data_IF_834413961366
#
_entry.id   IF_834413961366
#
_cell.length_a   1.000
_cell.length_b   1.000
_cell.length_c   1.000
_cell.angle_alpha   90.00
_cell.angle_beta   90.00
_cell.angle_gamma   90.00
#
_symmetry.space_group_name_H-M   'P 1'
#
loop_
_entity.id
_entity.type
_entity.pdbx_description
1 polymer ?
#
# COMPACT_ATOMS: atom_id res chain seq x y z
N UNK A 1 0.37 -30.82 -10.44
CA UNK A 1 -0.28 -29.77 -11.68
C UNK A 1 -1.19 -29.23 -10.85
N UNK A 2 -1.56 -28.97 -9.46
CA UNK A 2 -2.52 -28.59 -8.92
C UNK A 2 -2.19 -27.64 -8.13
N UNK A 3 -0.84 -27.59 -7.22
CA UNK A 3 0.09 -26.87 -6.35
C UNK A 3 0.86 -25.59 -7.19
N UNK A 4 1.36 -26.01 -8.39
CA UNK A 4 1.74 -25.50 -9.25
C UNK A 4 0.85 -24.32 -9.69
N UNK A 5 -0.53 -24.31 -10.15
CA UNK A 5 -1.49 -23.31 -10.61
C UNK A 5 -2.37 -22.85 -9.38
N UNK A 6 -2.03 -23.12 -8.26
CA UNK A 6 -2.61 -22.44 -7.30
C UNK A 6 -1.59 -21.57 -6.84
N UNK A 7 -0.15 -21.65 -6.63
CA UNK A 7 0.79 -20.98 -6.57
C UNK A 7 1.10 -19.83 -8.24
N UNK A 8 0.75 -20.18 -8.63
CA UNK A 8 0.32 -19.05 -10.15
C UNK A 8 -0.60 -17.84 -9.68
N UNK A 9 -1.57 -18.71 -9.44
CA UNK A 9 -2.91 -17.80 -9.04
C UNK A 9 -2.22 -16.99 -7.75
N UNK A 10 -2.06 -17.51 -6.83
CA UNK A 10 -1.93 -16.76 -5.69
C UNK A 10 -0.59 -15.45 -6.06
N UNK A 11 0.47 -16.10 -7.07
CA UNK A 11 1.15 -15.01 -7.57
C UNK A 11 0.54 -13.69 -8.22
N UNK A 12 -0.27 -13.92 -9.22
CA UNK A 12 -1.21 -13.22 -10.51
C UNK A 12 -1.97 -12.54 -9.46
N UNK A 13 -2.27 -13.08 -8.61
CA UNK A 13 -3.34 -11.91 -7.58
C UNK A 13 -2.79 -11.36 -6.75
N UNK A 14 -1.47 -11.61 -6.39
CA UNK A 14 -0.62 -10.63 -5.60
C UNK A 14 0.07 -9.49 -6.42
N UNK A 15 0.10 -9.68 -8.07
CA UNK A 15 0.40 -8.60 -8.94
C UNK A 15 -0.57 -7.56 -8.61
N UNK A 16 -1.62 -7.93 -8.54
CA UNK A 16 -2.70 -6.66 -8.84
C UNK A 16 -3.03 -6.11 -7.53
N UNK A 17 -2.60 -6.75 -6.52
CA UNK A 17 -3.30 -6.53 -4.72
C UNK A 17 -2.63 -5.13 -4.21
N UNK A 18 -1.21 -5.33 -4.68
CA UNK A 18 0.16 -4.54 -3.95
C UNK A 18 0.44 -3.31 -4.26
N UNK A 19 -0.52 -2.72 -5.57
CA UNK A 19 -0.52 -1.57 -5.52
C UNK A 19 -1.78 -0.86 -5.07
N UNK A 20 -1.68 0.37 -4.61
CA UNK A 20 -2.73 1.27 -4.38
C UNK A 20 -3.10 2.85 -4.41
N UNK A 21 -3.91 3.54 -4.09
CA UNK A 21 -3.38 5.34 -4.31
C UNK A 21 -2.14 5.73 -3.93
N UNK A 22 -1.88 5.53 -2.99
CA UNK A 22 -0.29 5.70 -2.40
C UNK A 22 0.45 5.70 -3.11
N UNK A 23 0.92 4.39 -3.99
CA UNK A 23 1.70 4.35 -4.92
C UNK A 23 1.56 4.69 -6.24
N UNK A 24 0.44 4.80 -6.77
CA UNK A 24 -0.38 5.34 -8.10
C UNK A 24 0.41 7.10 -7.89
N UNK A 25 -0.25 7.75 -6.83
CA UNK A 25 0.47 9.14 -6.89
C UNK A 25 1.48 9.73 -6.36
N UNK A 26 2.16 8.49 -5.06
CA UNK A 26 3.51 9.12 -5.11
C UNK A 26 4.42 8.80 -6.30
N UNK A 27 4.40 7.47 -6.87
CA UNK A 27 5.71 7.01 -8.28
C UNK A 27 5.40 7.94 -9.30
N UNK A 28 3.63 8.33 -9.61
CA UNK A 28 3.72 9.50 -10.64
C UNK A 28 4.19 10.86 -10.33
N UNK A 29 3.97 11.59 -9.15
CA UNK A 29 4.42 12.82 -8.51
C UNK A 29 6.21 12.80 -8.31
N UNK A 30 6.92 12.27 -8.14
CA UNK A 30 8.19 11.79 -7.77
C UNK A 30 9.36 11.38 -9.05
N UNK A 31 7.68 10.87 -10.19
CA UNK A 31 8.64 10.68 -11.55
C UNK A 31 8.70 12.27 -12.98
N UNK A 32 7.58 12.56 -12.39
CA UNK A 32 6.63 13.80 -13.18
C UNK A 32 7.94 14.98 -12.70
N UNK A 33 8.59 15.04 -11.32
CA UNK A 33 9.21 16.23 -10.69
C UNK A 33 11.04 15.66 -10.96
N UNK A 34 11.48 14.52 -10.84
CA UNK A 34 12.65 13.95 -10.28
C UNK A 34 13.06 12.92 -11.43
N UNK A 35 12.10 12.72 -12.23
CA UNK A 35 12.79 11.45 -13.31
C UNK A 35 12.99 10.12 -12.55
N UNK A 36 13.75 9.25 -12.80
CA UNK A 36 14.17 8.44 -12.31
C UNK A 36 15.22 8.12 -10.99
N UNK A 37 15.28 9.72 -10.59
CA UNK A 37 16.41 9.63 -9.55
C UNK A 37 16.44 8.91 -8.52
N UNK A 38 14.53 9.35 -7.88
CA UNK A 38 14.71 8.65 -7.19
C UNK A 38 13.61 6.93 -6.84
N UNK A 39 14.00 6.51 -7.85
CA UNK A 39 13.62 4.93 -8.44
C UNK A 39 13.99 4.04 -7.42
N UNK A 40 15.91 4.24 -6.64
CA UNK A 40 16.55 3.59 -5.47
C UNK A 40 15.62 3.09 -4.21
N UNK A 41 14.43 4.60 -4.41
CA UNK A 41 13.86 4.57 -2.73
C UNK A 41 12.83 3.85 -3.01
N UNK A 42 12.36 3.32 -4.30
CA UNK A 42 11.17 2.24 -4.59
C UNK A 42 11.36 1.06 -4.32
N UNK A 43 12.99 0.88 -4.93
CA UNK A 43 14.09 -0.38 -4.67
C UNK A 43 14.04 -0.96 -3.49
N UNK A 44 14.56 0.02 -2.35
CA UNK A 44 14.76 0.48 -0.94
C UNK A 44 13.61 -0.24 -0.34
N UNK A 45 12.42 0.55 -0.54
CA UNK A 45 11.20 0.23 -0.11
C UNK A 45 10.62 -1.13 -0.04
N UNK A 46 10.49 -1.55 -1.39
CA UNK A 46 10.47 -3.52 -1.85
C UNK A 46 10.83 -3.73 -1.40
N UNK A 47 12.45 -3.69 -1.02
CA UNK A 47 12.94 -4.73 -0.31
C UNK A 47 12.80 -4.65 1.60
N UNK A 48 12.52 -3.42 1.89
CA UNK A 48 12.14 -3.47 3.53
C UNK A 48 10.79 -4.22 3.41
N UNK A 49 10.11 -4.04 3.06
CA UNK A 49 8.71 -3.95 2.47
C UNK A 49 8.62 -5.91 3.09
N UNK A 50 9.79 -6.63 1.75
CA UNK A 50 9.81 -8.29 1.09
C UNK A 50 10.84 -8.61 3.05
N UNK A 51 11.34 -7.75 3.76
CA UNK A 51 11.95 -8.37 5.22
C UNK A 51 10.61 -8.16 6.38
N UNK A 52 10.25 -7.12 6.36
CA UNK A 52 8.83 -7.55 7.83
C UNK A 52 7.23 -7.84 7.29
N UNK A 53 7.28 -8.21 5.85
CA UNK A 53 5.93 -8.97 5.06
C UNK A 53 6.46 -10.79 5.41
N UNK A 54 8.00 -10.97 5.35
CA UNK A 54 8.41 -12.62 5.48
C UNK A 54 8.22 -12.67 7.28
N UNK A 55 8.10 -11.93 7.83
CA UNK A 55 8.22 -12.22 9.02
C UNK A 55 7.06 -11.84 9.60
N UNK A 56 6.35 -11.03 9.41
CA UNK A 56 4.95 -11.19 9.91
C UNK A 56 4.07 -12.21 8.97
N UNK A 57 4.23 -12.98 7.78
CA UNK A 57 3.54 -14.02 7.51
C UNK A 57 4.10 -15.37 8.02
N UNK A 58 5.46 -15.39 8.17
CA UNK A 58 5.88 -16.43 8.83
C UNK A 58 5.38 -16.45 10.62
N UNK A 59 5.38 -15.43 11.12
CA UNK A 59 4.53 -15.53 12.82
C UNK A 59 3.18 -15.33 12.37
N UNK A 60 2.56 -15.56 11.82
CA UNK A 60 1.17 -15.91 11.17
C UNK A 60 0.99 -17.50 11.39
N UNK A 61 1.71 -18.04 10.45
CA UNK A 61 1.98 -19.23 10.18
C UNK A 61 2.29 -20.34 11.00
N UNK A 62 3.01 -19.79 12.06
CA UNK A 62 3.89 -20.64 12.83
C UNK A 62 2.63 -20.27 14.05
N UNK A 63 3.06 -19.31 14.88
CA UNK A 63 2.00 -19.42 15.99
C UNK A 63 0.03 -19.76 15.68
N UNK A 64 -0.36 -19.09 14.46
CA UNK A 64 -1.29 -19.05 14.12
C UNK A 64 -2.34 -17.59 15.24
N UNK A 65 -1.73 -17.04 15.10
CA UNK A 65 -1.91 -15.80 15.42
C UNK A 65 -1.62 -14.70 15.11
N UNK A 66 -2.55 -13.60 14.57
CA UNK A 66 -2.14 -12.50 13.90
C UNK A 66 -0.90 -11.43 14.50
N UNK A 67 -0.07 -10.71 14.21
CA UNK A 67 1.19 -10.16 14.85
C UNK A 67 0.37 -9.13 15.52
N UNK A 68 -0.50 -8.35 15.39
CA UNK A 68 -1.06 -7.12 16.28
C UNK A 68 -1.40 -7.76 17.76
N UNK A 69 -2.04 -9.15 17.62
CA UNK A 69 -2.80 -9.72 18.72
C UNK A 69 -1.34 -9.77 19.52
N UNK A 70 0.01 -10.38 19.21
CA UNK A 70 0.92 -11.29 19.58
C UNK A 70 2.04 -9.75 19.93
N UNK A 71 1.96 -8.65 19.43
CA UNK A 71 2.61 -7.19 19.62
C UNK A 71 1.49 -7.03 21.45
N UNK A 72 0.17 -7.06 21.31
CA UNK A 72 -0.52 -6.59 22.67
C UNK A 72 0.38 -7.28 23.94
N UNK A 73 0.37 -9.03 23.72
CA UNK A 73 0.70 -9.56 24.70
C UNK A 73 2.13 -9.18 25.27
N UNK A 74 3.21 -9.05 24.00
CA UNK A 74 4.66 -8.33 24.67
C UNK A 74 4.69 -7.65 24.92
N UNK A 75 4.54 -6.84 24.32
CA UNK A 75 5.25 -4.86 24.26
C UNK A 75 4.00 -4.50 25.46
N UNK A 76 3.03 -5.18 25.89
CA UNK A 76 2.19 -4.64 26.84
C UNK A 76 0.63 -3.83 26.59
N UNK A 77 -0.17 -3.63 27.14
CA UNK A 77 -0.93 -2.95 26.47
C UNK A 77 -1.21 -1.53 26.21
N UNK A 78 -0.27 -0.56 26.73
CA UNK A 78 0.30 0.73 26.11
C UNK A 78 0.47 0.81 24.90
N UNK A 79 1.58 0.39 24.69
CA UNK A 79 2.30 -0.06 23.38
C UNK A 79 1.37 -0.51 22.30
N UNK A 80 0.76 -1.02 22.29
CA UNK A 80 -0.22 -2.09 21.89
C UNK A 80 -1.11 -1.17 21.27
N UNK A 81 -1.54 0.04 22.47
CA UNK A 81 -2.38 1.13 22.31
C UNK A 81 -1.97 2.29 21.53
N UNK A 82 -0.36 3.00 21.19
CA UNK A 82 -0.12 3.49 20.57
C UNK A 82 0.05 3.17 19.67
N UNK A 83 0.32 1.77 19.30
CA UNK A 83 0.23 1.20 18.19
C UNK A 83 -0.94 0.91 17.17
N UNK A 84 -2.04 1.12 18.30
CA UNK A 84 -3.28 0.70 17.42
C UNK A 84 -3.91 2.05 16.93
N UNK A 85 -3.48 3.08 17.96
CA UNK A 85 -3.97 4.45 17.63
C UNK A 85 -3.12 5.11 16.52
N UNK A 86 -2.61 5.18 16.11
CA UNK A 86 -1.58 5.46 15.05
C UNK A 86 -1.54 4.48 13.63
N UNK A 87 -1.68 3.16 13.75
CA UNK A 87 -2.02 2.30 12.42
C UNK A 87 -3.48 2.41 12.37
N UNK A 88 -4.22 2.60 13.38
CA UNK A 88 -5.74 2.83 13.34
C UNK A 88 -6.26 4.11 12.26
N UNK A 89 -5.62 5.45 12.74
CA UNK A 89 -5.49 6.88 12.34
C UNK A 89 -5.18 6.19 11.01
N UNK A 90 -3.75 6.21 10.59
CA UNK A 90 -3.06 5.88 9.09
C UNK A 90 -3.86 5.08 8.14
N UNK A 91 -4.27 3.82 8.73
CA UNK A 91 -5.54 3.27 7.87
C UNK A 91 -6.71 3.43 7.78
N UNK A 92 -7.45 4.38 8.47
CA UNK A 92 -8.98 4.80 7.99
C UNK A 92 -7.94 5.81 7.09
N UNK A 93 -7.43 7.05 7.33
CA UNK A 93 -6.77 7.67 6.08
C UNK A 93 -6.71 7.44 4.87
N UNK A 94 -5.86 5.68 4.64
CA UNK A 94 -5.71 5.37 3.57
C UNK A 94 -6.87 4.60 2.75
N UNK A 95 -7.95 3.93 3.44
CA UNK A 95 -9.40 3.74 3.49
C UNK A 95 -10.01 5.02 2.69
N UNK A 96 -10.18 5.91 3.69
CA UNK A 96 -10.84 7.57 2.50
C UNK A 96 -9.93 8.02 1.21
N UNK A 97 -8.85 7.56 1.54
CA UNK A 97 -7.88 8.42 -0.01
C UNK A 97 -8.51 7.06 -0.91
N UNK A 98 -8.16 5.54 -0.57
CA UNK A 98 -9.11 4.77 -1.67
C UNK A 98 -10.08 4.52 -1.94
N UNK A 99 -11.24 5.01 -0.88
CA UNK A 99 -12.81 5.23 -1.50
C UNK A 99 -12.58 6.49 -2.40
N UNK A 100 -11.56 7.39 -2.60
CA UNK A 100 -11.47 9.13 -2.93
C UNK A 100 -11.32 8.59 -4.33
N UNK A 101 -10.21 7.48 -4.45
CA UNK A 101 -9.18 7.32 -5.33
C UNK A 101 -10.86 6.19 -6.80
N UNK A 102 -11.42 5.41 -6.07
CA UNK A 102 -12.45 5.00 -6.50
C UNK A 102 -13.74 5.74 -7.26
N UNK A 103 -13.86 6.44 -6.42
CA UNK A 103 -15.04 7.91 -7.08
C UNK A 103 -13.94 8.78 -7.99
N UNK A 104 -12.96 9.14 -8.04
CA UNK A 104 -12.08 9.75 -8.87
C UNK A 104 -11.84 8.85 -10.26
N UNK A 105 -11.63 7.42 -10.28
CA UNK A 105 -12.10 6.46 -11.52
C UNK A 105 -13.09 6.66 -11.90
N UNK A 106 -13.83 6.67 -11.33
CA UNK A 106 -15.19 6.75 -11.77
C UNK A 106 -15.77 8.12 -13.05
N UNK A 107 -15.32 9.15 -11.81
CA UNK A 107 -15.10 10.23 -12.79
C UNK A 107 -14.45 11.02 -13.91
N UNK A 108 -13.45 10.29 -13.81
CA UNK A 108 -12.68 10.20 -15.15
C UNK A 108 -13.36 9.40 -16.37
N UNK A 109 -13.95 8.31 -16.21
CA UNK A 109 -15.01 7.57 -16.91
C UNK A 109 -16.09 8.43 -17.37
N UNK A 110 -16.90 9.02 -16.00
CA UNK A 110 -17.99 9.64 -16.21
C UNK A 110 -18.49 11.22 -16.58
N UNK A 111 -17.14 11.87 -16.49
CA UNK A 111 -17.01 13.01 -16.52
C UNK A 111 -17.82 13.90 -15.28
N UNK A 112 -18.54 13.37 -14.35
CA UNK A 112 -19.20 14.06 -13.30
C UNK A 112 -18.26 13.81 -12.20
N UNK A 113 -18.62 14.82 -11.17
CA UNK A 113 -17.64 15.51 -10.40
C UNK A 113 -17.58 14.37 -9.18
N UNK A 114 -16.43 13.55 -8.77
CA UNK A 114 -16.32 12.69 -7.86
C UNK A 114 -17.65 12.65 -6.49
N UNK A 115 -17.69 13.82 -5.92
CA UNK A 115 -18.76 13.97 -4.44
C UNK A 115 -19.66 13.04 -4.61
N UNK A 116 -20.18 13.16 -6.22
CA UNK A 116 -21.81 12.39 -6.32
C UNK A 116 -21.48 10.93 -6.37
N UNK A 117 -20.03 10.27 -6.56
CA UNK A 117 -19.70 8.65 -6.40
C UNK A 117 -19.09 8.33 -4.91
N UNK A 118 -18.69 9.33 -4.13
CA UNK A 118 -18.18 9.17 -2.96
C UNK A 118 -19.20 8.10 -2.36
N UNK A 119 -20.63 8.37 -2.09
CA UNK A 119 -21.63 7.15 -1.24
C UNK A 119 -21.74 6.26 -1.82
N UNK A 120 -21.83 5.95 -3.27
CA UNK A 120 -21.99 4.83 -4.28
C UNK A 120 -20.71 3.88 -4.06
N UNK A 121 -19.65 4.39 -3.96
CA UNK A 121 -18.27 3.67 -3.63
C UNK A 121 -18.25 3.60 -2.17
N UNK A 122 -18.47 4.26 -1.17
CA UNK A 122 -18.08 3.89 0.21
C UNK A 122 -19.32 2.13 0.27
N UNK A 123 -20.73 3.15 -0.06
CA UNK A 123 -22.04 1.75 -0.30
C UNK A 123 -21.10 0.56 -0.44
N UNK A 124 -20.62 0.46 -2.00
CA UNK A 124 -20.38 -0.53 -2.70
C UNK A 124 -19.24 -1.22 -2.29
N UNK A 125 -17.93 -1.03 -1.35
CA UNK A 125 -17.27 -0.79 -0.44
C UNK A 125 -17.59 -2.04 0.47
N UNK A 126 -18.50 -1.28 1.52
CA UNK A 126 -19.49 -1.71 2.58
C UNK A 126 -20.41 -3.01 2.26
N UNK A 127 -20.92 -2.51 0.63
CA UNK A 127 -21.45 -3.89 0.28
C UNK A 127 -20.93 -5.27 0.15
N UNK A 128 -19.59 -5.39 -0.82
CA UNK A 128 -19.10 -6.19 -1.07
C UNK A 128 -18.15 -6.54 0.12
N UNK A 129 -17.39 -5.87 1.00
CA UNK A 129 -17.64 -6.53 2.39
C UNK A 129 -18.03 -7.60 3.65
N UNK A 130 -18.85 -7.04 3.56
CA UNK A 130 -20.65 -7.79 3.84
C UNK A 130 -20.65 -8.79 3.17
N UNK A 131 -20.86 -9.19 2.10
CA UNK A 131 -21.84 -9.75 1.47
C UNK A 131 -21.17 -11.14 0.65
N UNK A 132 -19.32 -10.98 0.09
CA UNK A 132 -18.87 -11.17 -0.99
C UNK A 132 -17.65 -11.94 0.49
N UNK A 133 -16.85 -13.55 -0.13
CA UNK A 133 -16.33 -14.19 0.60
C UNK A 133 -14.90 -13.33 0.54
N UNK A 134 -13.55 -13.50 1.59
CA UNK A 134 -12.66 -13.17 1.21
C UNK A 134 -11.82 -13.86 0.15
N UNK A 135 -11.77 -15.12 -0.19
CA UNK A 135 -11.20 -15.70 -1.12
C UNK A 135 -11.36 -15.33 -2.57
N UNK A 136 -12.96 -14.51 -2.84
CA UNK A 136 -13.27 -14.11 -3.88
C UNK A 136 -13.13 -13.06 -4.31
N UNK A 137 -12.50 -11.88 -3.31
CA UNK A 137 -12.58 -10.65 -3.21
C UNK A 137 -10.99 -10.45 -3.93
N UNK A 138 -10.39 -11.14 -3.17
CA UNK A 138 -8.58 -11.03 -3.25
C UNK A 138 -8.62 -11.41 -4.94
N UNK A 139 -9.13 -12.37 -5.33
CA UNK A 139 -8.95 -13.22 -6.47
C UNK A 139 -9.85 -12.34 -7.31
N UNK A 140 -10.91 -11.82 -7.56
CA UNK A 140 -11.21 -10.58 -8.28
C UNK A 140 -10.85 -9.38 -8.78
N UNK A 141 -10.40 -9.16 -7.79
CA UNK A 141 -9.84 -7.65 -7.38
C UNK A 141 -7.91 -7.82 -7.95
N UNK A 142 -7.58 -8.69 -7.57
CA UNK A 142 -5.97 -8.86 -8.02
C UNK A 142 -5.70 -9.45 -9.32
N UNK A 143 -7.02 -10.06 -9.54
CA UNK A 143 -6.71 -10.37 -11.38
C UNK A 143 -6.94 -8.53 -11.98
N UNK A 144 -7.96 -8.26 -11.87
CA UNK A 144 -8.57 -7.04 -12.32
C UNK A 144 -7.56 -5.80 -12.21
N UNK A 145 -6.71 -6.01 -11.07
CA UNK A 145 -5.39 -5.34 -10.92
C UNK A 145 -4.14 -5.48 -11.76
N UNK A 146 -4.08 -6.96 -12.58
CA UNK A 146 -2.76 -6.95 -13.59
C UNK A 146 -3.08 -5.75 -14.83
N UNK A 147 -4.33 -5.18 -15.10
CA UNK A 147 -4.70 -4.48 -16.16
C UNK A 147 -3.27 -3.30 -15.77
N UNK A 148 -2.68 -2.76 -14.74
CA UNK A 148 -2.10 -2.20 -14.06
C UNK A 148 -0.91 -2.60 -15.04
N UNK A 149 -0.59 -3.31 -15.52
CA UNK A 149 0.75 -3.71 -16.66
C UNK A 149 0.40 -2.64 -17.93
N UNK A 150 -1.00 -2.27 -18.48
CA UNK A 150 -0.61 -1.20 -19.27
C UNK A 150 0.28 -0.12 -19.17
N UNK A 151 0.90 0.62 -17.71
CA UNK A 151 1.71 1.27 -17.47
C UNK A 151 3.15 0.27 -18.08
N UNK A 152 3.49 -0.52 -17.78
CA UNK A 152 5.04 -0.90 -18.62
C UNK A 152 4.63 -1.18 -19.57
N UNK A 153 3.91 -1.44 -20.88
CA UNK A 153 3.58 -1.30 -21.80
C UNK A 153 3.86 0.03 -22.80
N UNK A 154 3.09 0.80 -21.60
CA UNK A 154 3.15 1.88 -21.94
C UNK A 154 4.22 2.70 -22.15
N UNK A 155 4.89 2.78 -20.71
CA UNK A 155 6.51 3.42 -20.57
C UNK A 155 7.77 2.73 -21.82
N UNK A 156 7.72 1.29 -22.09
CA UNK A 156 8.35 1.18 -23.28
C UNK A 156 7.68 2.01 -24.92
N UNK A 157 6.15 1.78 -25.02
CA UNK A 157 5.96 2.20 -26.18
C UNK A 157 6.09 4.18 -26.28
N UNK A 158 6.42 4.77 -25.34
CA UNK A 158 6.63 6.36 -24.76
C UNK A 158 8.16 6.65 -25.58
N UNK A 159 8.94 5.53 -25.57
CA UNK A 159 10.28 5.53 -26.19
C UNK A 159 11.05 6.29 -24.81
N UNK A 160 11.19 5.81 -24.07
CA UNK A 160 12.35 6.42 -22.83
C UNK A 160 13.28 6.95 -23.41
N UNK A 161 14.03 7.93 -23.19
CA UNK A 161 15.38 8.24 -23.39
C UNK A 161 16.20 7.27 -22.33
N UNK A 162 16.85 6.15 -22.70
CA UNK A 162 17.10 5.69 -21.92
C UNK A 162 19.09 6.06 -21.34
N UNK A 163 19.43 7.02 -22.36
CA UNK A 163 20.52 7.94 -21.80
C UNK A 163 20.60 8.91 -20.61
N UNK A 164 19.65 9.28 -20.35
CA UNK A 164 18.78 10.42 -19.27
C UNK A 164 18.39 9.23 -18.07
N UNK A 165 17.86 8.53 -18.47
CA UNK A 165 17.42 7.81 -17.33
C UNK A 165 18.89 6.72 -16.58
N UNK A 166 19.57 6.44 -17.09
CA UNK A 166 21.23 5.90 -16.69
C UNK A 166 21.66 6.45 -16.18
N UNK A 167 21.54 7.89 -16.54
CA UNK A 167 21.98 9.05 -15.81
C UNK A 167 21.45 9.59 -14.57
N UNK A 168 20.26 9.46 -14.40
CA UNK A 168 19.30 9.79 -13.27
C UNK A 168 19.30 8.67 -12.50
N UNK A 169 19.70 7.50 -12.68
CA UNK A 169 20.16 6.29 -11.68
C UNK A 169 21.40 6.52 -11.30
N UNK A 170 22.36 7.15 -11.59
CA UNK A 170 23.92 7.56 -10.74
C UNK A 170 23.48 8.72 -10.79
N UNK A 171 22.70 9.46 -10.38
CA UNK A 171 23.13 10.91 -9.80
C UNK A 171 21.76 11.17 -9.03
N UNK A 172 21.61 10.71 -7.26
CA UNK A 172 20.25 10.76 -6.65
C UNK A 172 20.00 11.94 -6.39
N UNK A 173 20.12 13.13 -6.60
CA UNK A 173 20.13 14.58 -6.23
C UNK A 173 18.88 15.29 -7.28
N UNK A 174 18.38 16.46 -6.16
CA UNK A 174 17.37 16.71 -6.55
C UNK A 174 17.71 18.06 -7.90
N UNK A 175 16.24 17.84 -9.07
CA UNK A 175 16.50 18.68 -10.15
C UNK A 175 16.66 20.05 -10.43
N UNK A 176 17.66 20.77 -11.34
CA UNK A 176 18.35 22.12 -11.58
C UNK A 176 16.57 22.65 -11.38
N UNK A 177 16.56 23.61 -10.01
CA UNK A 177 15.54 24.50 -9.55
C UNK A 177 14.83 23.82 -8.75
N UNK A 178 15.02 22.79 -8.04
CA UNK A 178 14.10 21.88 -6.77
C UNK A 178 14.74 22.11 -5.29
N UNK A 179 14.31 22.24 -4.47
CA UNK A 179 14.76 21.95 -3.21
C UNK A 179 15.24 20.81 -2.60
N UNK A 180 16.72 20.44 -1.93
CA UNK A 180 16.43 19.09 -1.04
C UNK A 180 15.52 18.84 -0.23
N UNK A 181 14.85 19.98 0.31
CA UNK A 181 13.33 19.41 1.38
C UNK A 181 12.54 18.91 0.37
N UNK A 182 12.27 19.75 -0.92
CA UNK A 182 11.28 18.23 -1.47
C UNK A 182 11.29 17.06 -2.36
N UNK A 183 12.64 17.47 -2.37
CA UNK A 183 13.65 15.62 -2.70
C UNK A 183 13.51 14.80 -1.45
N UNK A 184 13.71 14.98 -0.51
CA UNK A 184 13.02 14.35 0.70
C UNK A 184 12.03 14.21 0.89
N UNK A 185 11.25 15.04 0.86
CA UNK A 185 9.85 15.03 1.28
C UNK A 185 9.17 13.66 -0.01
N UNK A 186 9.52 13.79 -1.36
CA UNK A 186 8.57 13.13 -2.24
C UNK A 186 9.12 11.76 -1.43
N UNK A 187 10.68 11.14 -1.27
CA UNK A 187 11.49 10.21 -0.97
C UNK A 187 10.85 9.63 0.02
N UNK A 188 10.43 10.36 0.93
CA UNK A 188 9.75 9.62 2.44
C UNK A 188 8.14 9.51 1.86
N UNK A 189 7.72 10.23 1.19
CA UNK A 189 6.40 9.78 0.72
C UNK A 189 6.73 8.31 -0.30
N UNK A 190 7.30 8.41 -1.15
CA UNK A 190 7.18 7.27 -1.72
C UNK A 190 7.94 5.87 -1.34
N UNK A 191 8.83 6.02 0.15
CA UNK A 191 9.10 5.21 0.87
C UNK A 191 7.90 4.35 1.98
N UNK A 192 7.40 5.63 2.26
CA UNK A 192 5.57 4.94 2.93
C UNK A 192 4.96 4.31 2.14
N UNK A 193 4.85 4.53 0.61
CA UNK A 193 4.22 4.04 0.43
C UNK A 193 4.24 2.79 -0.08
N UNK A 194 5.52 2.23 -0.26
CA UNK A 194 5.77 1.11 -0.18
C UNK A 194 6.23 0.62 0.77
N UNK A 195 5.90 1.07 2.23
CA UNK A 195 5.65 0.27 3.18
C UNK A 195 4.65 0.37 3.98
N UNK A 196 3.82 1.01 3.25
CA UNK A 196 2.41 1.13 4.05
C UNK A 196 1.56 0.15 5.31
N UNK A 197 1.50 -0.01 6.40
CA UNK A 197 1.50 0.12 7.87
C UNK A 197 0.25 -1.16 7.40
N UNK A 198 -1.20 -1.04 7.07
CA UNK A 198 -2.04 -1.46 6.75
C UNK A 198 -1.97 -3.34 6.21
N UNK A 199 -0.86 -2.98 5.16
CA UNK A 199 -0.29 -3.97 4.52
C UNK A 199 0.07 -5.13 5.01
N UNK A 200 1.00 -5.17 6.56
CA UNK A 200 1.69 -6.07 7.04
C UNK A 200 0.52 -6.80 7.74
N UNK A 201 -0.11 -5.66 8.60
CA UNK A 201 -1.73 -6.34 9.12
C UNK A 201 -2.72 -7.30 8.69
N UNK A 202 -2.83 -6.64 7.29
CA UNK A 202 -4.03 -7.75 6.83
C UNK A 202 -3.34 -8.58 6.02
N UNK A 203 -1.75 -8.20 5.68
CA UNK A 203 -1.66 -10.03 5.21
C UNK A 203 -0.87 -11.08 6.22
N UNK A 204 -0.58 -10.38 7.29
CA UNK A 204 -0.59 -11.22 9.13
C UNK A 204 -2.32 -11.74 8.95
N UNK A 205 -3.45 -11.40 8.97
CA UNK A 205 -4.74 -11.59 9.84
C UNK A 205 -5.28 -12.57 8.01
N UNK A 206 -4.89 -12.25 7.09
CA UNK A 206 -5.24 -13.01 6.08
C UNK A 206 -4.71 -14.51 6.19
N UNK A 207 -3.59 -14.47 6.55
CA UNK A 207 -2.86 -16.06 6.64
C UNK A 207 -3.69 -16.28 8.09
N UNK A 208 -4.50 -16.06 9.01
CA UNK A 208 -4.54 -16.31 10.25
C UNK A 208 -6.25 -17.45 9.47
N UNK A 209 -7.22 -15.99 8.79
CA UNK A 209 -8.21 -16.21 7.67
C UNK A 209 -7.93 -17.87 6.83
N UNK A 210 -7.00 -17.60 6.41
CA UNK A 210 -6.76 -18.60 5.44
C UNK A 210 -5.76 -19.90 5.94
N UNK A 211 -5.91 -20.03 6.78
CA UNK A 211 -5.18 -21.20 8.29
C UNK A 211 -3.84 -21.55 7.60
N UNK A 212 -3.42 -20.73 7.62
CA UNK A 212 -2.04 -21.25 7.44
C UNK A 212 -1.46 -21.84 8.20
N UNK A 213 -0.31 -22.55 7.81
CA UNK A 213 0.51 -23.63 9.07
C UNK A 213 2.15 -23.65 8.18
N UNK A 214 2.80 -24.18 8.95
CA UNK A 214 4.50 -25.04 8.72
C UNK A 214 4.63 -24.98 7.13
N UNK A 215 3.91 -25.47 6.98
CA UNK A 215 3.53 -26.21 5.78
C UNK A 215 3.48 -24.41 4.24
N UNK A 216 2.79 -23.74 4.54
CA UNK A 216 2.40 -22.93 3.78
C UNK A 216 3.55 -22.00 3.73
N UNK A 217 4.28 -22.04 4.11
CA UNK A 217 5.32 -20.70 4.96
C UNK A 217 6.18 -20.96 3.36
N UNK A 218 6.15 -21.47 2.47
CA UNK A 218 6.71 -21.33 0.86
C UNK A 218 6.19 -20.96 0.57
N UNK A 219 4.69 -20.48 0.10
CA UNK A 219 3.47 -20.08 -0.58
C UNK A 219 3.73 -18.19 -0.21
N UNK A 220 4.11 -18.36 1.41
CA UNK A 220 4.16 -17.08 1.83
C UNK A 220 5.01 -16.36 1.55
N UNK A 221 6.41 -17.24 1.93
CA UNK A 221 7.52 -16.80 1.38
C UNK A 221 7.46 -16.04 -0.23
N UNK A 222 6.94 -17.48 -1.15
CA UNK A 222 6.21 -17.05 -2.84
C UNK A 222 5.39 -15.88 -3.13
N UNK A 223 4.35 -15.63 -2.23
CA UNK A 223 3.67 -14.09 -2.09
C UNK A 223 4.55 -13.39 -1.77
N UNK A 224 5.38 -12.97 -1.14
CA UNK A 224 6.29 -11.76 -0.35
C UNK A 224 7.40 -11.73 -1.68
N UNK A 225 8.08 -12.68 -1.91
CA UNK A 225 9.29 -12.23 -2.44
C UNK A 225 9.16 -12.29 -4.25
N UNK A 226 7.71 -12.30 -4.81
CA UNK A 226 7.07 -12.17 -5.85
C UNK A 226 6.38 -11.27 -5.92
N UNK A 227 5.65 -10.76 -5.17
CA UNK A 227 4.37 -10.22 -5.19
C UNK A 227 5.05 -8.99 -5.08
N UNK A 228 5.50 -8.21 -3.85
CA UNK A 228 5.88 -6.97 -3.51
C UNK A 228 7.04 -6.38 -4.51
N UNK A 229 7.78 -7.16 -4.80
CA UNK A 229 8.48 -6.68 -6.04
C UNK A 229 8.24 -6.72 -7.67
N UNK A 230 6.96 -7.39 -7.74
CA UNK A 230 5.88 -7.00 -8.97
C UNK A 230 5.15 -6.02 -8.84
N UNK A 231 4.68 -5.50 -7.99
CA UNK A 231 3.93 -4.41 -7.30
C UNK A 231 4.77 -3.16 -7.47
N UNK A 232 6.23 -3.13 -6.81
CA UNK A 232 7.28 -2.40 -6.82
C UNK A 232 7.79 -1.79 -8.33
N UNK A 233 7.88 -3.16 -9.59
CA UNK A 233 7.74 -2.48 -11.19
C UNK A 233 6.76 -2.17 -11.70
N UNK A 234 5.25 -2.35 -11.26
CA UNK A 234 4.37 -1.51 -11.56
C UNK A 234 4.89 -0.16 -10.90
N UNK A 235 5.02 0.06 -10.04
CA UNK A 235 5.55 1.41 -9.44
C UNK A 235 6.66 2.33 -10.09
N UNK A 236 7.28 1.57 -10.81
CA UNK A 236 8.55 2.09 -11.07
C UNK A 236 8.10 2.23 -12.86
N UNK A 237 7.14 1.58 -12.99
CA UNK A 237 6.84 1.83 -14.60
C UNK A 237 5.50 2.92 -14.43
N UNK A 238 4.97 3.40 -13.34
CA UNK A 238 4.21 4.78 -13.48
C UNK A 238 5.07 6.06 -13.01
N UNK A 239 6.11 5.85 -12.48
CA UNK A 239 7.67 6.85 -12.01
C UNK A 239 7.93 6.93 -13.73
N UNK A 240 8.49 5.81 -14.60
CA UNK A 240 9.21 5.87 -15.98
C UNK A 240 8.01 6.47 -16.89
N UNK A 241 6.31 6.21 -16.40
CA UNK A 241 5.40 6.80 -17.55
C UNK A 241 5.98 8.63 -17.09
N UNK A 242 5.56 8.84 -15.89
CA UNK A 242 5.51 10.06 -15.64
C UNK A 242 6.54 11.11 -15.86
N UNK A 243 7.95 10.20 -15.47
CA UNK A 243 8.98 10.61 -16.28
C UNK A 243 9.57 11.27 -17.33
N UNK A 244 8.81 10.07 -18.12
CA UNK A 244 8.82 10.28 -19.98
C UNK A 244 8.03 11.46 -20.23
N UNK A 245 6.80 11.53 -19.92
CA UNK A 245 5.75 12.27 -19.83
C UNK A 245 5.91 14.27 -19.69
N UNK A 246 6.08 13.90 -18.57
CA UNK A 246 5.92 15.07 -17.78
C UNK A 246 7.64 15.79 -17.26
N UNK A 247 8.31 15.35 -16.56
CA UNK A 247 9.83 16.07 -16.25
C UNK A 247 9.92 16.62 -17.64
N UNK A 248 10.07 16.31 -18.96
CA UNK A 248 10.82 17.34 -19.60
C UNK A 248 9.67 18.57 -20.05
N UNK A 249 8.77 18.45 -19.62
CA UNK A 249 7.24 19.32 -19.88
C UNK A 249 7.34 20.56 -18.73
N UNK A 250 7.66 20.19 -17.08
CA UNK A 250 7.47 20.57 -16.30
C UNK A 250 6.86 20.84 -15.75
N UNK A 251 5.68 20.07 -16.10
CA UNK A 251 3.91 19.37 -15.76
C UNK A 251 4.36 18.42 -14.35
N UNK A 252 3.56 19.08 -13.62
CA UNK A 252 3.59 18.11 -12.06
C UNK A 252 1.75 17.58 -12.01
N UNK A 253 2.17 16.42 -11.03
CA UNK A 253 1.29 15.54 -11.35
C UNK A 253 0.12 16.06 -10.01
N UNK A 254 -0.83 16.08 -9.83
CA UNK A 254 -1.92 16.83 -8.61
C UNK A 254 -2.84 16.07 -8.78
N UNK A 255 -3.54 15.71 -9.77
CA UNK A 255 -4.46 14.66 -10.33
C UNK A 255 -4.57 13.16 -10.21
N UNK A 256 -5.26 12.62 -9.95
CA UNK A 256 -5.23 10.96 -10.75
C UNK A 256 -5.02 10.70 -12.10
N UNK A 257 -6.19 11.61 -12.73
CA UNK A 257 -6.44 11.72 -13.98
C UNK A 257 -4.77 11.76 -14.80
N UNK A 258 -3.84 12.98 -14.26
CA UNK A 258 -2.36 12.92 -14.72
C UNK A 258 -2.13 11.85 -15.13
N UNK A 259 -2.36 10.85 -13.82
CA UNK A 259 -1.00 9.40 -13.64
C UNK A 259 -1.73 8.58 -14.43
N UNK A 260 -2.99 8.97 -15.48
CA UNK A 260 -3.63 7.93 -16.39
C UNK A 260 -2.91 8.48 -17.95
N UNK A 261 -2.61 9.98 -18.04
CA UNK A 261 -2.56 10.58 -19.46
C UNK A 261 -1.19 9.69 -19.91
N UNK A 262 -0.20 9.24 -19.29
CA UNK A 262 1.43 8.42 -20.18
C UNK A 262 0.40 7.39 -20.90
N UNK A 263 -0.03 6.64 -20.26
CA UNK A 263 -1.05 5.76 -21.18
C UNK A 263 -2.10 5.96 -22.13
N UNK A 264 -2.94 6.81 -22.00
CA UNK A 264 -3.47 7.21 -22.86
C UNK A 264 -2.50 7.79 -24.19
N UNK A 265 -1.34 8.87 -23.63
CA UNK A 265 -0.82 8.98 -25.39
C UNK A 265 -0.32 7.62 -25.50
N UNK A 266 0.31 7.01 -24.98
CA UNK A 266 1.27 5.85 -25.48
C UNK A 266 0.06 4.96 -26.68
N UNK A 267 -1.35 4.33 -25.90
CA UNK A 267 -2.14 3.45 -25.99
C UNK A 267 -3.27 4.39 -26.75
N UNK A 268 -3.82 5.11 -26.75
CA UNK A 268 -4.83 5.95 -27.35
C UNK A 268 -5.79 5.30 -26.36
N UNK A 269 -7.43 5.62 -26.78
CA UNK A 269 -8.16 5.30 -25.78
C UNK A 269 -8.49 3.97 -25.31
N UNK A 270 -7.93 2.71 -26.31
CA UNK A 270 -7.46 1.64 -25.31
C UNK A 270 -6.86 1.43 -23.98
N UNK A 271 -5.63 2.38 -23.82
CA UNK A 271 -4.38 2.35 -23.12
C UNK A 271 -5.95 2.32 -21.85
N UNK A 272 -6.38 4.10 -22.01
CA UNK A 272 -7.35 4.65 -21.24
C UNK A 272 -8.37 3.74 -20.80
N UNK A 273 -8.84 2.86 -21.06
CA UNK A 273 -9.95 2.10 -20.69
C UNK A 273 -9.28 1.42 -19.55
N UNK A 274 -8.23 0.61 -20.16
CA UNK A 274 -7.44 -0.21 -19.66
C UNK A 274 -6.99 0.19 -18.29
N UNK A 275 -6.20 1.33 -17.89
CA UNK A 275 -6.02 2.21 -17.27
C UNK A 275 -6.66 2.37 -15.79
N UNK A 276 -8.20 3.29 -16.52
CA UNK A 276 -9.25 2.93 -15.40
C UNK A 276 -9.76 1.51 -14.70
N UNK A 277 -9.77 0.43 -15.40
CA UNK A 277 -10.07 -0.73 -15.10
C UNK A 277 -8.83 -0.82 -14.01
N UNK A 278 -7.61 -0.73 -14.19
CA UNK A 278 -6.83 -1.62 -13.37
C UNK A 278 -6.38 -0.26 -12.41
N UNK A 279 -6.94 1.52 -12.42
CA UNK A 279 -6.89 2.07 -11.06
C UNK A 279 -8.47 1.56 -10.01
N UNK A 280 -9.43 1.34 -10.92
CA UNK A 280 -10.71 1.06 -10.20
C UNK A 280 -10.00 -0.64 -9.47
N UNK A 281 -9.33 -1.34 -9.86
CA UNK A 281 -9.00 -2.54 -9.28
C UNK A 281 -8.24 -2.57 -8.08
N UNK A 282 -7.20 -1.95 -8.36
CA UNK A 282 -6.46 -1.08 -7.35
C UNK A 282 -6.85 -0.87 -6.13
N UNK A 283 -7.42 0.83 -6.69
CA UNK A 283 -7.85 1.46 -5.94
C UNK A 283 -9.58 1.00 -4.63
N UNK A 284 -10.12 -0.09 -5.17
CA UNK A 284 -11.16 -0.66 -4.63
C UNK A 284 -10.77 -1.82 -4.53
N UNK A 285 -10.01 -2.92 -4.40
CA UNK A 285 -9.21 -3.81 -3.70
C UNK A 285 -8.15 -3.16 -2.65
N UNK A 286 -7.65 -2.38 -2.72
CA UNK A 286 -7.31 -1.67 -1.36
C UNK A 286 -8.33 -0.99 -0.17
N UNK A 287 -9.15 -0.59 -0.69
CA UNK A 287 -10.06 -0.04 -0.08
C UNK A 287 -10.67 -1.48 0.86
N UNK A 288 -11.07 -2.63 0.05
CA UNK A 288 -11.54 -3.62 1.34
C UNK A 288 -10.05 -3.92 1.86
N UNK A 289 -9.70 -4.10 2.10
CA UNK A 289 -8.28 -4.40 2.52
C UNK A 289 -7.84 -3.73 3.57
N UNK A 290 -7.83 -2.37 3.21
CA UNK A 290 -7.75 -0.98 4.49
C UNK A 290 -9.29 -1.30 5.09
N UNK A 291 -10.39 -1.60 4.43
CA UNK A 291 -11.64 -1.57 5.38
C UNK A 291 -11.72 -2.90 6.64
N UNK A 292 -10.94 -3.93 6.08
CA UNK A 292 -10.62 -4.92 6.86
C UNK A 292 -9.51 -4.99 7.88
N UNK A 293 -8.69 -4.33 7.48
CA UNK A 293 -7.65 -4.27 8.39
C UNK A 293 -7.90 -3.06 9.29
N UNK A 294 -8.90 -2.10 9.62
CA UNK A 294 -9.75 -1.02 10.41
C UNK A 294 -10.13 -2.07 11.09
N UNK A 295 -11.15 -2.92 11.25
CA UNK A 295 -11.54 -4.01 11.68
C UNK A 295 -10.50 -5.09 12.65
N UNK A 296 -9.75 -5.48 12.07
CA UNK A 296 -8.40 -6.40 12.62
C UNK A 296 -7.94 -5.82 13.11
N UNK A 297 -7.07 -4.83 13.40
CA UNK A 297 -6.49 -3.97 14.81
C UNK A 297 -7.60 -3.80 15.62
N UNK A 298 -8.80 -3.15 15.47
CA UNK A 298 -9.57 -3.07 16.95
C UNK A 298 -9.80 -4.03 16.98
N UNK A 299 -10.37 -4.83 16.64
CA UNK A 299 -10.60 -6.61 17.27
C UNK A 299 -9.67 -7.49 17.89
N UNK A 300 -8.32 -7.63 17.33
CA UNK A 300 -7.37 -8.16 17.63
C UNK A 300 -6.86 -7.22 18.85
N UNK A 301 -6.76 -6.27 19.34
CA UNK A 301 -6.82 -5.44 20.38
C UNK A 301 -7.81 -5.49 21.27
N UNK A 302 -8.84 -5.93 21.31
CA UNK A 302 -9.80 -6.30 22.47
C UNK A 302 -10.36 -7.59 22.59
N UNK A 303 -9.42 -8.38 21.70
CA UNK A 303 -9.98 -9.94 22.14
C UNK A 303 -10.83 -10.52 21.17
N UNK A 304 -11.88 -9.33 20.53
CA UNK A 304 -13.30 -9.96 19.96
C UNK A 304 -13.05 -11.07 19.02
N UNK A 305 -14.54 -11.76 18.58
CA UNK A 305 -13.99 -12.59 17.75
C UNK A 305 -14.21 -11.96 16.14
N UNK A 306 -13.56 -12.50 15.49
CA UNK A 306 -12.91 -11.57 14.38
C UNK A 306 -13.11 -12.17 13.10
N UNK A 307 -13.08 -11.66 11.77
CA UNK A 307 -13.26 -12.03 10.78
C UNK A 307 -14.31 -12.76 9.56
N UNK A 308 -13.95 -12.76 7.93
CA UNK A 308 -14.61 -13.10 7.19
C UNK A 308 -15.12 -14.43 7.50
N UNK A 309 -14.32 -15.34 8.28
CA UNK A 309 -15.14 -17.38 8.57
C UNK A 309 -15.75 -16.93 9.65
N UNK A 310 -16.35 -16.04 10.63
CA UNK A 310 -17.24 -15.86 11.42
C UNK A 310 -18.27 -15.33 11.05
N UNK A 311 -19.37 -15.70 11.62
CA UNK A 311 -20.93 -15.43 11.42
C UNK A 311 -20.76 -13.81 11.83
N UNK A 312 -21.21 -13.07 10.97
CA UNK A 312 -21.32 -11.86 11.33
C UNK A 312 -22.26 -11.12 12.31
N UNK A 313 -23.25 -12.20 12.83
CA UNK A 313 -23.57 -11.98 14.21
C UNK A 313 -22.83 -12.00 15.80
N UNK A 314 -22.12 -12.90 15.04
CA UNK A 314 -20.51 -13.59 16.54
C UNK A 314 -19.90 -12.24 16.49
N UNK A 315 -19.30 -11.93 15.36
CA UNK A 315 -17.91 -11.30 14.54
C UNK A 315 -18.86 -9.39 14.34
N UNK A 316 -20.34 -9.03 15.36
CA UNK A 316 -21.02 -7.98 15.05
C UNK A 316 -20.21 -6.64 15.39
N UNK A 317 -19.36 -6.91 16.21
CA UNK A 317 -18.37 -5.73 16.55
C UNK A 317 -17.02 -5.41 15.67
N UNK A 318 -16.63 -6.19 15.12
CA UNK A 318 -15.85 -6.49 14.32
C UNK A 318 -16.52 -5.87 12.69
N UNK A 319 -17.57 -6.17 12.14
CA UNK A 319 -18.46 -5.49 11.23
C UNK A 319 -18.96 -3.76 11.64
N UNK A 320 -19.19 -3.66 12.99
CA UNK A 320 -19.41 -2.46 13.27
C UNK A 320 -18.10 -1.35 13.26
N UNK A 321 -16.93 -1.63 13.13
CA UNK A 321 -15.76 -0.93 13.59
C UNK A 321 -15.54 -0.74 11.91
N UNK A 322 -15.64 -1.59 11.11
CA UNK A 322 -15.36 -2.00 9.24
C UNK A 322 -16.38 -0.52 9.06
N UNK A 323 -17.96 -0.47 8.68
CA UNK A 323 -19.05 -0.16 8.33
C UNK A 323 -18.90 1.32 8.80
N UNK A 324 -18.27 1.66 9.93
CA UNK A 324 -18.10 3.37 10.85
C UNK A 324 -17.03 3.85 10.02
N UNK A 325 -15.70 3.13 10.42
CA UNK A 325 -14.48 3.73 9.12
C UNK A 325 -14.89 3.88 7.71
N UNK A 326 -15.46 3.09 7.18
CA UNK A 326 -16.27 3.60 6.00
C UNK A 326 -17.19 4.83 5.70
N UNK A 327 -18.00 4.71 6.84
CA UNK A 327 -18.64 6.33 7.11
C UNK A 327 -18.08 7.04 7.27
N UNK A 328 -16.76 7.11 8.03
CA UNK A 328 -16.08 8.20 8.47
C UNK A 328 -15.45 8.85 7.45
N UNK A 329 -14.64 8.05 6.57
CA UNK A 329 -13.60 7.88 5.68
C UNK A 329 -15.17 8.98 4.20
N UNK A 330 -16.11 8.24 4.22
CA UNK A 330 -17.11 9.08 3.12
C UNK A 330 -17.53 10.04 3.81
N UNK A 331 -17.80 10.50 4.90
CA UNK A 331 -18.35 12.10 5.50
C UNK A 331 -16.53 12.95 5.16
N UNK A 332 -15.39 12.57 5.76
CA UNK A 332 -14.46 13.22 5.21
C UNK A 332 -14.41 13.45 3.97
N UNK A 333 -14.71 12.92 3.27
CA UNK A 333 -14.23 12.85 1.50
C UNK A 333 -15.72 14.07 1.00
N UNK A 334 -16.75 13.81 1.46
CA UNK A 334 -17.83 14.84 1.72
C UNK A 334 -17.58 16.47 1.99
N UNK A 335 -16.34 16.38 2.90
CA UNK A 335 -15.89 17.80 2.98
C UNK A 335 -15.74 18.64 2.34
N UNK A 336 -15.43 18.02 0.78
CA UNK A 336 -14.50 18.51 -0.53
C UNK A 336 -13.36 18.50 -0.20
N UNK A 337 -12.65 17.85 0.61
CA UNK A 337 -11.46 17.59 0.46
C UNK A 337 -10.74 16.23 -0.61
N UNK A 338 -10.19 17.10 -1.13
CA UNK A 338 -9.08 16.19 -2.30
C UNK A 338 -9.08 15.00 -1.87
N UNK A 339 -9.26 13.97 -2.67
CA UNK A 339 -8.49 12.53 -2.63
C UNK A 339 -6.97 12.72 -2.24
N UNK A 340 -6.60 13.22 -3.14
CA UNK A 340 -5.17 13.03 -3.84
C UNK A 340 -3.80 13.94 -2.08
N UNK A 341 -4.78 15.20 -2.11
CA UNK A 341 -4.42 15.26 -0.27
C UNK A 341 -4.26 14.47 0.73
N UNK A 342 -5.61 14.01 0.78
CA UNK A 342 -5.49 12.62 1.43
C UNK A 342 -4.77 11.65 1.97
N UNK A 343 -4.33 11.21 0.54
CA UNK A 343 -3.42 10.52 -0.05
C UNK A 343 -2.28 11.14 0.62
N UNK A 344 -1.31 12.02 0.03
CA UNK A 344 -0.48 12.44 0.68
C UNK A 344 -0.03 12.56 1.95
N UNK A 345 -1.17 12.98 2.57
CA UNK A 345 -1.53 13.48 4.22
C UNK A 345 -1.20 11.86 5.10
N UNK A 346 -1.89 11.06 4.13
CA UNK A 346 -1.61 9.40 4.67
C UNK A 346 -0.22 9.07 4.78
N UNK A 347 0.28 9.19 3.30
CA UNK A 347 1.76 8.79 3.28
C UNK A 347 2.79 9.12 4.46
N UNK A 348 2.75 10.63 4.76
CA UNK A 348 3.42 11.26 5.77
C UNK A 348 3.29 10.80 6.97
N UNK A 349 1.97 10.44 7.63
CA UNK A 349 1.90 9.82 8.75
C UNK A 349 1.79 8.04 8.61
N UNK A 350 1.87 7.72 7.65
CA UNK A 350 2.01 6.51 7.42
C UNK A 350 3.54 6.57 8.02
N UNK A 351 4.53 7.30 7.27
CA UNK A 351 6.23 7.57 7.63
C UNK A 351 6.40 7.54 9.06
N UNK A 352 5.59 8.42 9.74
CA UNK A 352 5.34 8.56 11.00
C UNK A 352 5.08 7.42 12.07
N UNK A 353 4.50 6.38 11.54
CA UNK A 353 3.68 5.07 11.94
C UNK A 353 4.56 4.11 11.69
N UNK A 354 5.35 4.15 10.70
CA UNK A 354 6.14 2.85 10.53
C UNK A 354 6.90 2.43 11.94
N UNK A 355 7.74 3.23 12.30
CA UNK A 355 8.62 2.41 13.60
C UNK A 355 7.81 1.98 14.16
N UNK A 356 6.27 2.55 15.02
CA UNK A 356 5.09 1.79 15.99
C UNK A 356 4.76 0.40 15.26
N UNK A 357 5.16 0.34 13.95
CA UNK A 357 4.44 -0.82 13.38
C UNK A 357 5.85 -1.80 13.49
N UNK A 358 6.73 -1.75 13.04
CA UNK A 358 7.95 -2.79 12.38
C UNK A 358 9.13 -2.66 13.55
N UNK A 359 9.17 -2.15 14.41
CA UNK A 359 9.90 -3.08 15.50
C UNK A 359 9.02 -3.57 16.69
N UNK A 360 7.60 -3.83 16.70
CA UNK A 360 6.85 -4.32 17.52
C UNK A 360 7.08 -6.12 16.48
N UNK A 361 7.17 -5.58 14.93
CA UNK A 361 7.35 -7.10 13.92
C UNK A 361 8.62 -7.41 14.67
N UNK A 362 9.65 -6.77 14.33
CA UNK A 362 10.45 -7.37 14.72
C UNK A 362 11.17 -8.13 16.11
N UNK A 363 10.62 -7.49 16.63
CA UNK A 363 10.48 -8.19 18.27
C UNK A 363 10.09 -9.08 18.13
N UNK A 364 8.50 -9.61 17.93
CA UNK A 364 8.07 -10.86 17.98
C UNK A 364 8.13 -11.80 17.36
N UNK A 365 9.17 -11.47 15.91
CA UNK A 365 9.54 -12.65 15.32
C UNK A 365 11.01 -12.79 15.89
N UNK A 366 11.36 -12.53 16.52
CA UNK A 366 12.76 -12.88 17.73
C UNK A 366 12.05 -13.94 18.73
N UNK A 367 11.30 -14.05 19.07
CA UNK A 367 10.51 -14.67 20.40
C UNK A 367 10.20 -16.03 19.90
N UNK A 368 11.32 -16.54 20.55
CA UNK A 368 11.37 -18.33 20.73
C UNK A 368 10.09 -18.94 21.26
N UNK A 369 9.37 -18.08 22.56
CA UNK A 369 8.01 -18.80 22.79
C UNK A 369 6.81 -18.83 22.05
N UNK A 370 6.79 -18.07 20.59
CA UNK A 370 5.72 -18.52 19.56
C UNK A 370 6.41 -19.10 18.79
N UNK A 371 7.12 -19.23 18.13
CA UNK A 371 8.42 -19.20 17.09
C UNK A 371 9.01 -20.28 16.67
N UNK A 372 9.91 -20.80 18.00
CA UNK A 372 10.58 -21.90 18.51
C UNK A 372 11.30 -21.70 17.38
N UNK A 373 11.98 -23.00 16.78
CA UNK A 373 13.36 -22.59 15.56
C UNK A 373 12.92 -22.02 14.63
N UNK A 374 11.31 -21.27 14.52
CA UNK A 374 11.73 -20.67 13.10
C UNK A 374 12.39 -18.89 13.72
N UNK A 375 12.37 -18.71 14.49
CA UNK A 375 13.14 -16.86 14.94
C UNK A 375 14.40 -16.68 13.79
N UNK A 376 14.28 -15.29 13.85
CA UNK A 376 15.02 -14.79 13.01
C UNK A 376 16.11 -15.49 12.96
N UNK A 377 17.28 -15.54 11.69
CA UNK A 377 18.33 -16.07 12.05
C UNK A 377 19.37 -14.90 11.59
N UNK A 378 20.64 -14.73 11.92
CA UNK A 378 21.24 -13.41 11.86
C UNK A 378 21.32 -12.42 10.96
N UNK A 379 20.63 -13.30 9.50
CA UNK A 379 21.13 -12.04 8.23
C UNK A 379 19.46 -11.19 8.31
N UNK A 380 18.39 -12.22 8.97
CA UNK A 380 16.89 -11.60 8.98
C UNK A 380 17.46 -10.36 10.00
N UNK A 381 17.96 -10.88 10.85
CA UNK A 381 17.62 -9.81 12.13
C UNK A 381 18.88 -8.49 11.34
N UNK A 382 19.66 -8.79 10.79
CA UNK A 382 20.67 -7.30 10.10
C UNK A 382 19.80 -6.96 9.41
N UNK A 383 18.92 -6.99 8.53
CA UNK A 383 17.99 -6.44 7.48
C UNK A 383 17.09 -6.12 8.66
N UNK A 384 16.48 -6.27 9.15
CA UNK A 384 15.27 -5.99 9.91
C UNK A 384 15.94 -4.91 10.85
N UNK A 385 16.99 -4.63 11.10
CA UNK A 385 17.18 -3.49 12.44
C UNK A 385 18.20 -2.97 11.05
N UNK A 386 18.55 -3.04 10.09
CA UNK A 386 18.93 -2.04 8.97
C UNK A 386 17.75 -1.43 8.68
N UNK A 387 16.68 -1.85 8.53
CA UNK A 387 15.75 -1.11 7.33
C UNK A 387 14.54 -0.35 8.81
N UNK A 388 14.83 -0.94 9.99
CA UNK A 388 14.25 -0.27 11.37
C UNK A 388 14.96 1.42 11.20
N UNK A 389 16.40 1.40 11.18
CA UNK A 389 17.29 2.98 10.91
C UNK A 389 16.92 3.57 9.74
N UNK A 390 16.77 3.00 8.72
CA UNK A 390 16.07 3.35 8.05
C UNK A 390 14.54 3.94 7.58
N UNK A 391 13.48 3.16 8.55
CA UNK A 391 12.09 3.45 8.63
C UNK A 391 12.36 4.71 10.24
N UNK A 392 13.27 4.65 10.71
CA UNK A 392 13.34 5.37 11.73
C UNK A 392 14.14 7.20 11.11
N UNK A 393 14.57 6.83 10.58
CA UNK A 393 15.51 8.50 10.08
C UNK A 393 13.83 8.79 8.95
N UNK A 394 13.84 8.30 7.97
CA UNK A 394 12.26 8.68 7.51
C UNK A 394 11.20 8.95 8.03
N UNK A 395 10.63 8.33 9.43
CA UNK A 395 9.69 8.63 10.03
C UNK A 395 10.54 10.34 11.12
N UNK A 396 11.23 10.63 11.58
CA UNK A 396 11.73 11.65 11.57
C UNK A 396 11.90 12.58 11.15
N UNK A 397 12.15 12.90 9.89
CA UNK A 397 12.35 13.39 8.53
C UNK A 397 10.71 14.28 8.09
N UNK A 398 9.83 13.01 8.39
CA UNK A 398 8.34 13.57 7.62
C UNK A 398 8.02 14.37 7.82
N UNK A 399 7.90 14.89 9.45
CA UNK A 399 6.93 16.12 9.78
C UNK A 399 8.04 17.18 9.21
N UNK A 400 9.24 17.35 9.68
CA UNK A 400 10.03 18.85 9.32
C UNK A 400 9.90 18.91 8.32
N UNK A 401 10.48 17.81 6.94
CA UNK A 401 9.87 17.79 5.54
C UNK A 401 8.33 18.41 5.09
N UNK A 402 7.72 17.82 5.76
CA UNK A 402 5.85 18.21 5.52
C UNK A 402 5.77 20.10 6.04
N UNK A 403 6.19 20.62 6.91
CA UNK A 403 5.88 21.75 7.34
C UNK A 403 7.25 22.57 6.73
N UNK A 404 8.30 22.35 6.10
CA UNK A 404 9.04 23.17 5.65
C UNK A 404 9.03 23.36 4.08
N UNK A 405 8.18 22.13 3.76
CA UNK A 405 8.26 22.57 2.41
C UNK A 405 6.76 23.04 1.78
N UNK A 406 5.96 22.76 2.79
CA UNK A 406 4.55 22.78 2.22
C UNK A 406 3.72 21.87 1.57
N UNK A 407 4.29 20.38 2.37
CA UNK A 407 3.44 19.20 1.47
C UNK A 407 4.67 18.97 -0.21
N UNK A 408 5.86 20.05 0.01
CA UNK A 408 6.48 19.39 -1.30
C UNK A 408 5.69 20.67 -2.15
N UNK A 409 5.34 21.88 -2.03
CA UNK A 409 4.53 22.59 -3.27
C UNK A 409 6.09 23.81 -3.34
N UNK A 410 6.86 23.74 -2.40
CA UNK A 410 8.16 24.59 -2.10
C UNK A 410 9.37 24.80 -3.12
#
# INVERSE_FOLDING_TARGET
MKKALTVTFGILTAIGGFVDIGDLVANAQSGARFGLRQLWIVVLGVIGICVFAEMAGRVAAVSHRPVFDLVRERLGPRMAMANLAGSYAVTLLTLTAEIGGVALTIQLASGLPHLLWVPLAAFAVWFVLWRVKFELMEQIFGFAGIALVVFVIAFFTLRPQWGTFAADLTRPRPTEGENWGTYGYLAVSLFASALTPYEVFFFSSGGVEEKWGPRDLVTARSNTFVGFPLGGLLGIAIMGCAATVFEPAGVQVEQLSQTALPVALALGKIGLVVVMIGFFAATFGAALETGLSTGYSVAQYFGWQWGKFVQPREAARFHTVVLLSILLGAALLLTTVDPVQITELSLVFSAVVLPLTYLPILVVANDRDYLGDNVNGRVANILGVVFLVIILVAALAALPLMIVTGMGES
#
